data_IF_550151930552
#
_entry.id   IF_550151930552
#
_cell.length_a   1.000
_cell.length_b   1.000
_cell.length_c   1.000
_cell.angle_alpha   90.00
_cell.angle_beta   90.00
_cell.angle_gamma   90.00
#
_symmetry.space_group_name_H-M   'P 1'
#
loop_
_entity.id
_entity.type
_entity.pdbx_description
1 polymer ?
#
# COMPACT_ATOMS: atom_id res chain seq x y z
N UNK A 1 -5.02 -1.70 6.60
CA UNK A 1 -3.02 -1.40 6.53
C UNK A 1 -2.99 -0.47 4.85
N UNK A 2 -4.02 -1.22 3.97
CA UNK A 2 -3.70 -0.48 2.53
C UNK A 2 -5.12 0.69 2.07
N UNK A 3 -6.06 0.98 3.24
CA UNK A 3 -6.59 1.70 2.68
C UNK A 3 -7.14 2.86 3.19
N UNK A 4 -6.33 3.94 3.61
CA UNK A 4 -6.74 4.96 4.02
C UNK A 4 -6.90 6.22 2.86
N UNK A 5 -8.01 6.75 3.36
CA UNK A 5 -8.47 8.11 2.21
C UNK A 5 -7.70 8.71 1.60
N UNK A 6 -6.59 9.30 2.16
CA UNK A 6 -5.86 10.08 1.71
C UNK A 6 -4.92 9.39 0.65
N UNK A 7 -4.67 8.11 0.44
CA UNK A 7 -4.41 7.46 -0.77
C UNK A 7 -5.38 6.99 -1.43
N UNK A 8 -6.76 7.69 -1.77
CA UNK A 8 -7.35 7.06 -2.79
C UNK A 8 -7.63 7.69 -3.96
N UNK A 9 -7.21 7.30 -4.93
CA UNK A 9 -6.55 7.67 -6.25
C UNK A 9 -8.28 7.91 -7.11
N UNK A 10 -9.16 7.42 -6.75
CA UNK A 10 -10.62 6.87 -7.69
C UNK A 10 -10.91 5.97 -7.67
N UNK A 11 -12.10 5.32 -8.50
CA UNK A 11 -12.41 4.26 -8.62
C UNK A 11 -12.45 3.78 -10.15
N UNK A 12 -12.03 2.68 -10.57
CA UNK A 12 -11.48 2.47 -11.96
C UNK A 12 -13.55 2.36 -12.80
N UNK A 13 -14.08 1.91 -11.82
CA UNK A 13 -15.83 1.01 -12.25
C UNK A 13 -16.75 2.68 -12.89
N UNK A 14 -16.38 3.62 -11.49
CA UNK A 14 -17.36 5.12 -11.67
C UNK A 14 -16.54 6.15 -12.03
N UNK A 15 -15.11 5.97 -12.01
CA UNK A 15 -14.31 7.59 -12.69
C UNK A 15 -13.91 7.29 -13.99
N UNK A 16 -14.62 6.89 -14.99
CA UNK A 16 -14.55 6.26 -16.59
C UNK A 16 -14.43 7.63 -17.45
N UNK A 17 -13.97 8.48 -16.56
CA UNK A 17 -14.21 9.92 -18.14
C UNK A 17 -13.71 10.03 -19.88
N UNK A 18 -13.15 11.43 -19.76
CA UNK A 18 -12.49 10.90 -21.11
C UNK A 18 -11.66 10.26 -21.47
N UNK A 19 -11.70 8.85 -21.17
CA UNK A 19 -10.71 7.38 -21.72
C UNK A 19 -10.96 6.49 -20.70
N UNK A 20 -10.05 5.49 -21.04
CA UNK A 20 -10.77 4.11 -20.00
C UNK A 20 -10.35 4.39 -18.71
N UNK A 21 -11.09 4.20 -18.09
CA UNK A 21 -11.22 4.43 -16.27
C UNK A 21 -10.07 4.86 -15.26
N UNK A 22 -8.66 3.37 -15.37
CA UNK A 22 -7.82 3.22 -15.33
C UNK A 22 -6.71 4.80 -15.70
N UNK A 23 -7.02 4.72 -16.77
CA UNK A 23 -6.22 6.07 -17.66
C UNK A 23 -6.31 7.61 -17.41
N UNK A 24 -7.85 7.59 -16.78
CA UNK A 24 -8.39 8.74 -16.35
C UNK A 24 -7.63 8.94 -14.90
N UNK A 25 -7.69 8.05 -14.24
CA UNK A 25 -7.32 8.21 -12.55
C UNK A 25 -5.56 8.06 -12.74
N UNK A 26 -4.88 7.48 -13.60
CA UNK A 26 -3.71 7.77 -13.65
C UNK A 26 -3.10 8.90 -13.43
N UNK A 27 -3.59 10.14 -15.08
CA UNK A 27 -3.35 10.93 -15.61
C UNK A 27 -4.22 11.92 -14.73
N UNK A 28 -5.43 11.96 -14.51
CA UNK A 28 -6.02 13.04 -13.76
C UNK A 28 -5.60 13.15 -12.45
N UNK A 29 -5.88 12.23 -11.77
CA UNK A 29 -6.40 11.90 -10.42
C UNK A 29 -5.57 13.22 -9.68
N UNK A 30 -5.96 14.31 -8.52
CA UNK A 30 -5.43 14.98 -7.86
C UNK A 30 -4.18 13.76 -7.15
N UNK A 31 -4.54 12.93 -6.59
CA UNK A 31 -3.60 11.89 -5.55
C UNK A 31 -2.15 11.99 -6.57
N UNK A 32 -2.17 11.02 -7.72
CA UNK A 32 -1.17 11.13 -8.35
C UNK A 32 -0.84 12.11 -9.26
N UNK A 33 -1.20 13.36 -9.41
CA UNK A 33 -0.26 14.94 -9.51
C UNK A 33 0.48 15.26 -8.49
N UNK A 34 -0.57 15.27 -7.31
CA UNK A 34 0.41 15.26 -6.13
C UNK A 34 2.12 14.39 -5.91
N UNK A 35 1.50 13.22 -6.22
CA UNK A 35 2.83 12.19 -6.03
C UNK A 35 3.95 12.30 -7.16
N UNK A 36 3.44 13.20 -7.88
CA UNK A 36 4.12 13.24 -8.98
C UNK A 36 5.12 14.66 -9.14
N UNK A 37 3.98 15.59 -8.65
CA UNK A 37 5.02 16.74 -8.48
C UNK A 37 6.41 16.62 -7.75
N UNK A 38 7.40 17.42 -7.75
CA UNK A 38 8.51 17.34 -7.25
C UNK A 38 8.60 17.53 -5.77
N UNK A 39 8.75 16.88 -5.24
CA UNK A 39 8.40 17.27 -3.74
C UNK A 39 9.44 17.91 -3.03
N UNK A 40 9.34 18.41 -2.28
CA UNK A 40 10.83 18.86 -1.39
C UNK A 40 11.84 17.62 -0.59
N UNK A 41 12.66 17.56 -1.10
CA UNK A 41 13.70 16.90 -0.72
C UNK A 41 13.94 16.77 0.59
N UNK A 42 13.01 17.83 1.23
CA UNK A 42 13.21 17.86 3.18
C UNK A 42 14.41 17.49 4.06
N UNK A 43 14.79 16.85 4.74
CA UNK A 43 15.74 16.35 5.51
C UNK A 43 16.35 15.65 4.57
N UNK A 44 16.08 15.13 3.64
CA UNK A 44 17.07 14.61 3.00
C UNK A 44 17.54 15.30 1.76
N UNK A 45 17.42 16.90 1.52
CA UNK A 45 17.89 17.67 0.56
C UNK A 45 19.22 18.16 0.31
N UNK A 46 20.68 17.39 1.08
CA UNK A 46 21.66 17.68 1.49
C UNK A 46 22.45 16.08 1.56
N UNK A 47 21.69 15.10 1.42
CA UNK A 47 22.10 14.05 1.45
C UNK A 47 22.23 13.39 0.33
N UNK A 48 23.96 13.00 -0.42
CA UNK A 48 24.38 12.93 -1.37
C UNK A 48 23.87 11.49 -1.92
N UNK A 49 22.92 10.74 -1.47
CA UNK A 49 22.25 9.44 -2.39
C UNK A 49 20.60 10.06 -2.41
N UNK A 50 20.29 11.25 -2.55
CA UNK A 50 18.83 11.81 -2.82
C UNK A 50 18.71 11.17 -4.08
N UNK A 51 19.71 11.67 -5.21
CA UNK A 51 19.07 11.26 -6.60
C UNK A 51 18.90 9.44 -6.50
N UNK A 52 19.44 8.71 -6.54
CA UNK A 52 18.93 7.23 -6.05
C UNK A 52 17.09 7.06 -5.12
N UNK A 53 17.58 7.55 -3.89
CA UNK A 53 16.64 7.25 -3.10
C UNK A 53 15.62 8.44 -3.43
N UNK A 54 15.52 9.51 -3.86
CA UNK A 54 14.29 10.45 -4.07
C UNK A 54 13.47 10.71 -2.35
N UNK A 55 14.86 10.49 -0.71
CA UNK A 55 13.94 10.82 0.31
C UNK A 55 12.46 9.08 0.55
N UNK A 56 13.30 8.01 -0.43
CA UNK A 56 12.58 6.56 0.46
C UNK A 56 10.87 6.44 -0.05
N UNK A 57 10.81 5.60 0.94
CA UNK A 57 9.02 5.39 0.73
C UNK A 57 8.24 6.09 1.92
N UNK A 58 7.20 7.07 0.61
CA UNK A 58 6.52 8.13 1.06
C UNK A 58 5.52 6.70 2.83
N UNK A 59 5.26 6.35 1.46
CA UNK A 59 3.81 5.10 2.57
C UNK A 59 4.78 4.89 3.71
N UNK A 60 5.64 4.14 4.07
CA UNK A 60 6.27 3.81 5.23
C UNK A 60 6.40 5.26 6.09
N UNK A 61 6.68 5.91 5.80
CA UNK A 61 6.89 7.43 6.34
C UNK A 61 5.56 7.73 6.97
N UNK A 62 4.28 7.66 6.35
CA UNK A 62 3.29 8.24 6.95
C UNK A 62 2.67 7.17 7.79
N UNK A 63 2.45 5.44 7.21
CA UNK A 63 2.29 4.50 8.55
C UNK A 63 3.13 4.67 9.53
N UNK A 64 4.23 5.32 9.77
CA UNK A 64 5.20 5.20 10.89
C UNK A 64 4.96 6.70 11.94
N UNK A 65 4.23 7.35 11.37
CA UNK A 65 3.86 8.80 11.99
C UNK A 65 5.06 9.65 11.51
N UNK A 66 6.03 9.35 10.72
CA UNK A 66 6.81 10.60 10.03
C UNK A 66 6.39 11.27 8.95
N UNK A 67 7.01 12.68 9.05
CA UNK A 67 6.29 13.66 8.44
C UNK A 67 6.79 13.26 7.03
N UNK A 68 6.02 13.66 6.13
CA UNK A 68 6.20 13.49 4.38
C UNK A 68 7.19 13.73 3.68
N UNK A 69 8.36 15.00 4.34
CA UNK A 69 9.36 15.49 4.26
C UNK A 69 10.76 14.54 4.77
N UNK A 70 10.10 13.95 6.22
CA UNK A 70 11.33 13.53 7.18
C UNK A 70 12.08 12.16 6.31
N UNK A 71 13.11 11.98 6.84
CA UNK A 71 13.56 10.06 6.61
C UNK A 71 12.90 9.59 6.21
N UNK A 72 12.82 8.76 5.55
CA UNK A 72 12.37 7.04 5.42
C UNK A 72 12.66 6.54 6.69
N UNK A 73 11.82 5.60 7.37
CA UNK A 73 12.29 4.36 8.65
C UNK A 73 13.08 3.78 8.50
N UNK A 74 13.53 3.11 6.90
CA UNK A 74 14.61 2.31 6.35
C UNK A 74 15.94 3.27 5.98
N UNK A 75 15.89 4.09 5.92
CA UNK A 75 16.88 5.15 5.88
C UNK A 75 18.39 4.70 6.18
N UNK A 76 18.94 3.73 5.12
CA UNK A 76 20.09 3.29 5.93
C UNK A 76 21.26 4.15 6.33
N UNK A 77 21.59 5.57 6.02
CA UNK A 77 22.06 6.64 7.18
C UNK A 77 21.65 6.34 8.50
N UNK A 78 20.73 6.18 8.82
CA UNK A 78 19.97 5.80 9.76
C UNK A 78 19.63 7.31 10.47
N UNK A 79 19.25 7.94 10.20
CA UNK A 79 18.19 9.51 10.29
C UNK A 79 16.87 8.91 10.37
N UNK A 80 16.61 7.95 9.68
CA UNK A 80 14.99 7.43 10.00
C UNK A 80 14.88 6.61 11.24
N UNK A 81 15.66 6.01 11.99
CA UNK A 81 15.52 5.44 13.23
C UNK A 81 16.10 6.25 14.44
N UNK A 82 16.40 7.40 13.97
CA UNK A 82 16.40 8.69 14.72
C UNK A 82 15.09 9.26 14.89
N UNK A 83 14.62 9.56 13.66
CA UNK A 83 13.19 9.94 13.76
C UNK A 83 11.87 9.20 14.42
N UNK A 84 12.31 7.94 14.13
CA UNK A 84 11.18 6.96 15.09
C UNK A 84 11.54 7.04 16.81
N UNK A 85 12.45 7.42 17.10
CA UNK A 85 12.55 7.41 18.39
C UNK A 85 11.97 8.87 19.27
N UNK A 86 11.54 9.80 18.42
CA UNK A 86 11.08 10.59 18.54
C UNK A 86 9.39 10.56 19.23
N UNK A 87 8.42 11.33 19.74
CA UNK A 87 7.38 11.18 19.47
C UNK A 87 7.12 11.64 18.08
N UNK A 88 5.90 11.02 17.98
CA UNK A 88 4.73 10.61 16.67
C UNK A 88 3.49 10.80 16.70
N UNK A 89 2.84 11.17 15.97
CA UNK A 89 1.28 10.86 15.41
C UNK A 89 0.83 9.99 14.58
N UNK A 90 0.74 8.94 14.83
CA UNK A 90 0.48 7.75 13.82
C UNK A 90 -1.27 7.40 13.48
N UNK A 91 -0.91 7.97 12.37
CA UNK A 91 -2.62 7.68 11.97
C UNK A 91 -3.16 6.52 12.37
N UNK A 92 -4.27 6.54 12.64
CA UNK A 92 -5.51 5.41 12.91
C UNK A 92 -5.95 4.53 11.89
N UNK A 93 -5.84 3.39 11.64
CA UNK A 93 -6.27 2.65 10.51
C UNK A 93 -7.82 3.58 10.17
N UNK A 94 -8.06 4.08 9.04
CA UNK A 94 -9.16 4.74 8.42
C UNK A 94 -10.33 3.63 8.40
N UNK A 95 -10.22 2.77 8.85
CA UNK A 95 -11.89 2.09 8.93
C UNK A 95 -11.63 0.50 9.43
N UNK A 96 -12.37 0.30 10.39
CA UNK A 96 -12.52 -1.62 11.11
C UNK A 96 -12.73 -2.21 9.78
N UNK A 97 -11.90 -2.82 9.26
CA UNK A 97 -12.12 -3.91 8.08
C UNK A 97 -11.94 -5.38 8.46
N UNK A 98 -12.02 -5.46 10.07
CA UNK A 98 -12.72 -6.27 10.82
C UNK A 98 -14.16 -6.96 10.00
N UNK A 99 -14.22 -7.82 9.82
CA UNK A 99 -15.39 -8.81 9.32
C UNK A 99 -16.88 -8.04 10.29
N UNK A 100 -17.39 -6.94 10.68
CA UNK A 100 -18.02 -6.80 10.92
C UNK A 100 -19.37 -7.76 10.97
N UNK A 101 -19.67 -9.03 11.49
CA UNK A 101 -20.84 -9.97 11.79
C UNK A 101 -21.72 -9.83 10.90
N UNK A 102 -21.13 -11.03 9.49
CA UNK A 102 -21.79 -12.39 9.43
C UNK A 102 -21.56 -12.85 10.40
N UNK A 103 -22.40 -12.83 11.29
CA UNK A 103 -22.92 -13.94 12.18
C UNK A 103 -22.82 -15.33 12.37
N UNK A 104 -21.71 -15.78 12.31
CA UNK A 104 -21.14 -17.35 12.51
C UNK A 104 -20.29 -18.03 11.51
N UNK A 105 -19.82 -18.70 12.09
CA UNK A 105 -18.32 -19.40 11.57
C UNK A 105 -18.69 -19.84 9.52
N UNK A 106 -18.07 -19.88 8.77
CA UNK A 106 -18.42 -20.17 7.46
C UNK A 106 -18.21 -21.49 7.35
N UNK A 107 -19.44 -22.30 7.30
CA UNK A 107 -19.44 -23.74 7.27
C UNK A 107 -18.12 -24.17 6.11
N UNK A 108 -17.28 -24.19 5.87
CA UNK A 108 -16.90 -25.23 4.77
C UNK A 108 -17.41 -26.45 4.90
N UNK A 109 -17.71 -26.74 3.78
CA UNK A 109 -18.07 -28.33 3.53
C UNK A 109 -16.69 -29.47 3.11
N UNK A 110 -15.99 -29.56 3.57
CA UNK A 110 -14.71 -30.05 3.67
C UNK A 110 -15.48 -31.62 2.90
N UNK A 111 -14.94 -31.38 1.43
CA UNK A 111 -14.54 -32.81 0.71
C UNK A 111 -14.05 -33.54 1.48
N UNK A 112 -13.86 -34.92 1.78
CA UNK A 112 -13.26 -35.89 2.31
C UNK A 112 -12.54 -36.06 1.19
N UNK A 113 -11.23 -36.15 1.04
CA UNK A 113 -10.61 -36.98 0.12
C UNK A 113 -10.69 -38.14 -0.15
N UNK A 114 -10.97 -38.74 -1.16
CA UNK A 114 -11.36 -40.10 -1.41
C UNK A 114 -10.83 -41.09 -1.01
N UNK A 115 -11.20 -42.02 -0.24
CA UNK A 115 -10.56 -43.02 0.73
C UNK A 115 -9.33 -43.85 -0.06
N UNK A 116 -9.92 -43.43 -1.15
CA UNK A 116 -8.68 -44.39 -2.33
C UNK A 116 -8.03 -42.52 -2.65
N UNK A 117 -6.44 -43.22 -2.54
CA UNK A 117 -5.64 -42.34 -2.99
C UNK A 117 -5.72 -42.12 -4.52
N UNK A 118 -5.33 -41.10 -4.92
CA UNK A 118 -5.29 -41.12 -7.06
C UNK A 118 -4.21 -41.75 -7.40
N UNK A 119 -4.07 -43.03 -7.95
CA UNK A 119 -3.48 -44.14 -8.44
C UNK A 119 -2.10 -43.12 -9.47
N UNK A 120 -2.32 -41.76 -9.45
CA UNK A 120 -1.53 -41.15 -10.05
C UNK A 120 -1.40 -39.71 -10.11
N UNK A 121 -0.16 -39.29 -9.76
CA UNK A 121 -0.20 -38.01 -9.20
C UNK A 121 0.24 -36.97 -10.82
N UNK A 122 -0.54 -35.75 -10.97
CA UNK A 122 -0.77 -34.86 -11.97
C UNK A 122 -1.26 -35.39 -12.92
N UNK A 123 -2.42 -34.69 -13.08
CA UNK A 123 -3.25 -34.43 -14.53
C UNK A 123 -2.96 -33.01 -14.98
N UNK A 124 -1.99 -32.83 -15.67
CA UNK A 124 -1.45 -31.58 -16.89
C UNK A 124 -2.61 -30.91 -16.97
N UNK A 125 -2.57 -29.59 -16.85
CA UNK A 125 -4.14 -28.57 -17.37
C UNK A 125 -3.66 -28.84 -18.57
N UNK A 126 -5.03 -28.98 -19.66
CA UNK A 126 -4.82 -28.57 -21.00
C UNK A 126 -4.60 -26.93 -21.10
N UNK A 127 -3.72 -26.29 -22.01
CA UNK A 127 -3.93 -25.34 -22.67
C UNK A 127 -4.88 -24.67 -23.44
#
# INVERSE_FOLDING_TARGET
FAIHDRFLAGNILSDSGFGTGFANIWKHAPLFRDLREPQSAGACRSCGHYDSCRGGCMAAKFFTGLPIDGPDPECVQGYGATALAQERDKPLPAGDHSHARRSGPVLLKLSRHPAVAPKRPCNESPV
#
